data_IF_544581882083
#
_entry.id   IF_544581882083
#
_cell.length_a   1.000
_cell.length_b   1.000
_cell.length_c   1.000
_cell.angle_alpha   90.00
_cell.angle_beta   90.00
_cell.angle_gamma   90.00
#
_symmetry.space_group_name_H-M   'P 1'
#
loop_
_entity.id
_entity.type
_entity.pdbx_description
1 polymer ?
#
# COMPACT_ATOMS: atom_id res chain seq x y z
N UNK A 1 -17.58 17.62 -6.65
CA UNK A 1 -18.78 16.83 -7.39
C UNK A 1 -18.35 15.76 -7.36
N UNK A 2 -19.61 15.15 -7.50
CA UNK A 2 -19.30 13.40 -7.71
C UNK A 2 -19.54 13.64 -9.08
N UNK A 3 -19.00 12.26 -9.68
CA UNK A 3 -18.33 11.77 -10.69
C UNK A 3 -18.49 10.42 -10.97
N UNK A 4 -19.50 10.25 -12.29
CA UNK A 4 -19.24 8.65 -12.67
C UNK A 4 -19.55 8.29 -13.93
N UNK A 5 -18.86 7.33 -14.44
CA UNK A 5 -19.32 6.32 -15.83
C UNK A 5 -19.89 5.00 -15.37
N UNK A 6 -20.90 4.61 -15.84
CA UNK A 6 -21.44 3.53 -16.12
C UNK A 6 -20.48 2.91 -17.24
N UNK A 7 -20.50 3.06 -18.79
CA UNK A 7 -20.10 2.21 -19.34
C UNK A 7 -18.14 2.23 -19.24
N UNK A 8 -17.76 3.11 -18.63
CA UNK A 8 -16.35 2.63 -18.40
C UNK A 8 -16.06 1.94 -16.56
N UNK A 9 -17.32 2.35 -15.94
CA UNK A 9 -17.01 1.87 -14.12
C UNK A 9 -16.39 2.76 -13.51
N UNK A 10 -16.32 3.73 -13.69
CA UNK A 10 -15.30 4.71 -12.88
C UNK A 10 -16.22 5.52 -12.00
N UNK A 11 -15.70 5.67 -10.64
CA UNK A 11 -16.35 6.36 -9.72
C UNK A 11 -15.28 7.36 -9.35
N UNK A 12 -15.45 9.09 -8.89
CA UNK A 12 -14.88 9.43 -8.33
C UNK A 12 -15.58 11.00 -8.03
N UNK A 13 -14.48 12.06 -7.83
CA UNK A 13 -14.79 13.18 -7.21
C UNK A 13 -14.25 14.02 -8.22
N UNK A 14 -14.55 15.56 -8.64
CA UNK A 14 -13.81 16.61 -8.98
C UNK A 14 -13.95 17.57 -7.71
N UNK A 15 -12.66 18.15 -7.62
CA UNK A 15 -13.01 19.64 -6.71
C UNK A 15 -13.23 20.47 -7.12
N UNK A 16 -12.98 20.77 -8.69
CA UNK A 16 -14.04 22.12 -8.98
C UNK A 16 -14.39 22.22 -10.39
N UNK A 17 -15.33 22.31 -10.74
CA UNK A 17 -16.17 22.33 -12.20
C UNK A 17 -16.82 23.61 -12.64
N UNK A 18 -16.43 24.42 -12.81
CA UNK A 18 -16.70 25.55 -13.50
C UNK A 18 -17.53 25.51 -14.38
N UNK A 19 -19.01 26.10 -14.47
CA UNK A 19 -19.75 26.08 -15.52
C UNK A 19 -19.55 27.57 -16.30
N UNK A 20 -19.38 27.62 -16.95
CA UNK A 20 -19.33 29.55 -18.07
C UNK A 20 -20.73 28.80 -18.91
N UNK A 21 -21.24 29.82 -19.76
CA UNK A 21 -22.40 30.33 -20.69
C UNK A 21 -22.11 29.04 -21.44
N UNK A 22 -20.42 28.96 -22.29
CA UNK A 22 -19.68 28.04 -23.31
C UNK A 22 -19.80 26.72 -22.87
N UNK A 23 -19.94 25.89 -21.32
CA UNK A 23 -19.66 24.69 -21.38
C UNK A 23 -18.94 24.84 -20.04
N UNK A 24 -18.34 22.84 -19.64
CA UNK A 24 -17.90 23.03 -18.26
C UNK A 24 -16.54 22.91 -18.23
N UNK A 25 -15.79 23.21 -17.38
CA UNK A 25 -14.07 23.60 -16.94
C UNK A 25 -13.76 22.43 -15.70
N UNK A 26 -12.86 21.59 -16.18
CA UNK A 26 -12.51 20.88 -15.36
C UNK A 26 -11.15 21.54 -14.12
N UNK A 27 -11.07 21.66 -13.20
CA UNK A 27 -10.17 22.46 -11.97
C UNK A 27 -9.98 21.65 -11.36
N UNK A 28 -8.69 21.02 -11.31
CA UNK A 28 -8.28 20.24 -9.90
C UNK A 28 -6.88 20.88 -9.22
N UNK A 29 -6.93 20.93 -8.18
CA UNK A 29 -6.21 21.34 -6.99
C UNK A 29 -5.04 20.38 -6.51
N UNK A 30 -3.77 21.37 -6.51
CA UNK A 30 -2.85 20.60 -6.41
C UNK A 30 -1.80 21.67 -5.49
N UNK A 31 -1.10 20.99 -4.32
CA UNK A 31 -0.43 21.29 -3.38
C UNK A 31 0.89 20.80 -4.16
N UNK A 32 2.46 21.69 -4.83
CA UNK A 32 3.18 20.71 -5.02
C UNK A 32 4.23 21.41 -3.86
N UNK A 33 5.33 19.98 -3.32
CA UNK A 33 6.69 21.09 -2.76
C UNK A 33 6.91 21.99 -3.25
N UNK A 34 6.96 22.98 -2.16
CA UNK A 34 7.85 24.05 -2.61
C UNK A 34 8.92 24.40 -2.98
N UNK A 35 9.71 23.32 -3.43
CA UNK A 35 11.19 23.20 -3.94
C UNK A 35 11.01 22.14 -5.10
N UNK A 36 9.73 22.14 -5.37
CA UNK A 36 9.74 21.37 -6.86
C UNK A 36 8.65 22.45 -7.70
N UNK A 37 9.20 22.46 -9.21
CA UNK A 37 8.70 22.78 -10.01
C UNK A 37 7.03 22.82 -10.44
N UNK A 38 5.97 23.69 -10.11
CA UNK A 38 4.75 23.52 -10.39
C UNK A 38 4.44 22.99 -12.27
N UNK A 39 4.44 21.87 -12.34
CA UNK A 39 4.69 21.06 -13.36
C UNK A 39 3.06 19.83 -13.20
N UNK A 40 2.55 19.85 -14.44
CA UNK A 40 1.18 18.86 -14.20
C UNK A 40 1.78 17.61 -14.67
N UNK A 41 1.81 16.74 -13.64
CA UNK A 41 1.89 15.40 -14.00
C UNK A 41 1.22 14.28 -14.86
N UNK A 42 1.63 13.44 -15.70
CA UNK A 42 0.92 12.59 -16.49
C UNK A 42 -0.33 11.97 -15.57
N UNK A 43 -0.10 11.37 -14.32
CA UNK A 43 -1.23 11.11 -13.51
C UNK A 43 -2.56 11.72 -13.27
N UNK A 44 -1.69 13.76 -13.37
CA UNK A 44 -2.86 14.88 -13.08
C UNK A 44 -3.40 14.80 -14.54
N UNK A 45 -2.91 14.37 -16.04
CA UNK A 45 -3.52 14.66 -16.96
C UNK A 45 -4.27 13.44 -17.12
N UNK A 46 -3.80 12.28 -16.81
CA UNK A 46 -4.88 11.20 -17.02
C UNK A 46 -6.06 11.52 -15.84
N UNK A 47 -6.13 12.03 -14.67
CA UNK A 47 -7.10 12.40 -13.74
C UNK A 47 -8.30 13.19 -14.31
N UNK A 48 -7.75 14.03 -15.18
CA UNK A 48 -8.58 15.32 -15.63
C UNK A 48 -8.74 14.82 -16.88
N UNK A 49 -8.35 13.62 -17.78
CA UNK A 49 -8.99 12.92 -18.59
C UNK A 49 -10.75 11.84 -18.33
N UNK A 50 -10.45 11.09 -17.02
CA UNK A 50 -11.26 10.15 -16.41
C UNK A 50 -12.24 11.17 -16.15
N UNK A 51 -11.94 12.31 -15.48
CA UNK A 51 -13.10 13.17 -15.25
C UNK A 51 -13.58 13.98 -16.04
N UNK A 52 -13.29 14.33 -17.18
CA UNK A 52 -14.18 14.59 -18.57
C UNK A 52 -14.62 13.54 -19.20
N UNK A 53 -14.22 12.31 -19.00
CA UNK A 53 -15.03 11.52 -19.64
C UNK A 53 -16.53 11.01 -19.28
N UNK A 54 -16.22 11.43 -17.30
CA UNK A 54 -17.29 11.01 -16.68
C UNK A 54 -18.21 12.29 -16.60
N UNK A 55 -18.33 13.34 -17.21
CA UNK A 55 -18.72 14.81 -17.59
C UNK A 55 -19.87 14.78 -18.56
N UNK A 56 -19.12 13.55 -19.92
CA UNK A 56 -19.49 13.83 -20.90
C UNK A 56 -20.34 12.67 -21.13
N UNK A 57 -20.29 11.55 -20.97
CA UNK A 57 -21.09 10.66 -20.13
C UNK A 57 -22.65 11.06 -19.33
N UNK A 58 -22.06 12.18 -18.87
CA UNK A 58 -23.22 12.62 -17.75
C UNK A 58 -24.20 13.73 -18.43
N UNK A 59 -23.47 13.80 -20.36
CA UNK A 59 -24.79 14.92 -20.75
C UNK A 59 -23.88 16.75 -20.83
N UNK A 60 -22.64 16.55 -20.26
CA UNK A 60 -21.67 18.09 -19.65
C UNK A 60 -20.50 18.09 -20.81
N UNK A 61 -21.13 18.86 -21.54
CA UNK A 61 -19.93 19.61 -22.22
C UNK A 61 -18.82 20.30 -22.02
N UNK A 62 -17.50 19.43 -21.67
CA UNK A 62 -16.10 19.91 -21.42
C UNK A 62 -15.27 20.51 -22.74
N UNK A 63 -15.42 22.12 -22.52
CA UNK A 63 -14.40 23.20 -22.66
C UNK A 63 -13.00 23.24 -22.31
N UNK A 64 -12.50 22.38 -21.01
CA UNK A 64 -11.52 22.56 -21.02
C UNK A 64 -10.85 22.01 -19.72
N UNK A 65 -9.60 22.30 -19.32
CA UNK A 65 -9.26 21.36 -18.10
C UNK A 65 -8.01 22.50 -17.57
N UNK A 66 -8.00 22.68 -16.37
CA UNK A 66 -6.74 23.01 -15.75
C UNK A 66 -6.24 22.52 -14.06
N UNK A 67 -5.03 22.98 -13.94
CA UNK A 67 -4.18 22.96 -12.31
C UNK A 67 -4.63 24.16 -11.78
N UNK A 68 -5.02 24.17 -10.88
CA UNK A 68 -4.70 25.44 -9.83
C UNK A 68 -3.38 25.01 -8.55
N UNK A 69 -2.55 25.43 -8.64
CA UNK A 69 -1.77 24.93 -7.63
C UNK A 69 -1.77 26.10 -6.43
N UNK A 70 -1.81 25.50 -5.52
CA UNK A 70 -2.07 26.26 -4.40
C UNK A 70 -0.89 27.18 -3.47
N UNK A 71 0.01 26.17 -3.86
CA UNK A 71 1.04 26.68 -3.03
C UNK A 71 2.05 28.21 -3.98
N UNK A 72 1.36 28.36 -5.17
CA UNK A 72 1.71 29.47 -5.80
C UNK A 72 1.01 29.91 -6.56
N UNK A 73 -0.69 29.76 -5.93
CA UNK A 73 -1.45 30.62 -6.31
C UNK A 73 -1.85 30.60 -8.05
N UNK A 74 -1.77 29.76 -8.52
CA UNK A 74 -1.20 29.42 -10.42
C UNK A 74 -1.88 28.41 -10.52
N UNK A 75 -2.81 28.87 -11.72
CA UNK A 75 -3.55 28.06 -12.71
C UNK A 75 -2.30 27.77 -14.00
N UNK A 76 -2.79 26.40 -14.21
CA UNK A 76 -1.73 26.29 -15.60
C UNK A 76 -3.21 25.24 -16.49
N UNK A 77 -3.39 25.59 -17.78
CA UNK A 77 -3.85 24.97 -18.55
C UNK A 77 -3.85 23.79 -19.02
N UNK A 78 -4.87 22.71 -19.39
CA UNK A 78 -3.69 21.41 -19.37
C UNK A 78 -4.89 21.05 -20.64
N UNK A 79 -4.33 20.50 -21.83
CA UNK A 79 -4.93 19.82 -22.80
C UNK A 79 -4.76 18.61 -22.72
N UNK A 80 -5.92 17.96 -22.91
CA UNK A 80 -6.63 16.99 -22.87
C UNK A 80 -7.30 16.77 -23.71
N UNK A 81 -7.11 15.53 -25.42
CA UNK A 81 -7.56 15.47 -26.34
C UNK A 81 -7.90 13.98 -26.34
N UNK A 82 -7.81 13.57 -27.42
CA UNK A 82 -8.21 12.10 -27.92
C UNK A 82 -7.11 10.96 -27.30
N UNK A 83 -5.99 11.47 -27.48
CA UNK A 83 -4.52 10.75 -27.32
C UNK A 83 -4.61 10.53 -25.14
N UNK A 84 -4.87 11.76 -24.75
CA UNK A 84 -4.81 11.91 -23.16
C UNK A 84 -5.59 10.96 -23.04
N UNK A 85 -7.06 10.85 -23.24
CA UNK A 85 -8.50 10.00 -22.96
C UNK A 85 -7.99 8.53 -23.18
N UNK A 86 -7.67 8.69 -24.48
CA UNK A 86 -7.50 6.75 -24.68
C UNK A 86 -5.97 6.19 -23.74
N UNK A 87 -5.06 6.85 -23.39
CA UNK A 87 -4.07 6.37 -22.36
C UNK A 87 -4.45 6.57 -21.12
N UNK A 88 -5.52 7.41 -21.08
CA UNK A 88 -6.15 7.49 -19.33
C UNK A 88 -6.95 5.82 -19.11
N UNK A 89 -7.71 5.79 -20.31
CA UNK A 89 -8.06 4.36 -20.82
C UNK A 89 -7.51 3.14 -20.48
N UNK A 90 -6.26 3.10 -21.13
CA UNK A 90 -5.22 2.30 -21.07
C UNK A 90 -4.60 2.03 -19.73
N UNK A 91 -4.76 2.99 -18.82
CA UNK A 91 -4.51 2.59 -17.44
C UNK A 91 -5.41 2.12 -16.72
N UNK A 92 -6.54 2.27 -17.12
CA UNK A 92 -7.94 2.27 -16.38
C UNK A 92 -7.99 0.25 -17.18
N UNK A 93 -8.04 -0.03 -17.63
CA UNK A 93 -8.12 -1.44 -18.47
C UNK A 93 -7.00 -2.34 -17.66
N UNK A 94 -5.22 -1.50 -17.79
CA UNK A 94 -3.95 -2.38 -16.82
C UNK A 94 -4.68 -2.59 -15.39
N UNK A 95 -5.01 -1.33 -14.89
CA UNK A 95 -5.31 -1.34 -13.34
C UNK A 95 -6.34 -2.23 -13.06
N UNK A 96 -7.32 -2.84 -13.99
CA UNK A 96 -8.50 -3.90 -13.56
C UNK A 96 -7.33 -4.92 -14.09
N UNK A 97 -6.79 -5.56 -14.58
CA UNK A 97 -6.02 -6.49 -14.33
C UNK A 97 -5.11 -6.80 -14.02
N UNK A 98 -4.29 -6.02 -13.16
CA UNK A 98 -3.92 -6.04 -12.00
C UNK A 98 -4.77 -6.37 -10.57
N UNK A 99 -5.57 -5.70 -10.56
CA UNK A 99 -6.45 -5.85 -9.26
C UNK A 99 -6.79 -7.17 -9.36
N UNK A 100 -7.64 -7.91 -10.42
CA UNK A 100 -8.31 -9.02 -10.60
C UNK A 100 -7.24 -10.42 -10.85
N UNK A 101 -6.02 -10.08 -10.68
CA UNK A 101 -4.66 -11.16 -10.97
C UNK A 101 -4.76 -11.55 -9.22
N UNK A 102 -4.62 -12.93 -9.37
CA UNK A 102 -4.12 -13.81 -7.63
C UNK A 102 -2.75 -13.12 -7.75
N UNK A 103 -2.07 -13.31 -8.38
CA UNK A 103 -0.74 -12.62 -8.71
C UNK A 103 -0.25 -11.16 -8.88
N UNK A 104 0.68 -10.49 -7.62
CA UNK A 104 0.66 -8.99 -8.02
C UNK A 104 2.02 -9.18 -9.22
N UNK A 105 1.78 -7.40 -9.82
CA UNK A 105 2.48 -7.22 -11.26
C UNK A 105 4.06 -7.72 -10.51
N UNK A 106 5.54 -7.48 -11.59
CA UNK A 106 6.65 -7.99 -10.92
C UNK A 106 6.94 -6.28 -10.46
N UNK A 107 8.09 -6.13 -9.64
CA UNK A 107 8.24 -4.67 -9.18
C UNK A 107 8.63 -4.36 -10.47
N UNK A 108 9.00 -2.73 -10.72
CA UNK A 108 9.94 -1.89 -11.37
C UNK A 108 11.23 -2.07 -11.07
N UNK A 109 11.60 -2.14 -12.59
CA UNK A 109 13.63 -2.38 -12.65
C UNK A 109 14.11 -0.82 -12.82
N UNK A 110 14.79 -0.57 -11.80
CA UNK A 110 15.68 0.73 -11.51
C UNK A 110 14.57 2.24 -12.15
N UNK A 111 13.32 1.65 -11.14
CA UNK A 111 12.40 2.82 -11.81
C UNK A 111 12.65 4.24 -10.73
N UNK A 112 12.72 5.40 -11.11
CA UNK A 112 12.79 6.82 -10.23
C UNK A 112 11.31 6.56 -9.33
N UNK A 113 10.26 6.34 -9.51
CA UNK A 113 9.16 6.01 -8.95
C UNK A 113 9.24 5.24 -7.35
N UNK A 114 9.99 4.46 -7.53
CA UNK A 114 10.10 3.32 -6.65
C UNK A 114 10.89 3.65 -5.01
N UNK A 115 11.06 4.90 -5.20
CA UNK A 115 11.97 5.82 -3.90
C UNK A 115 11.13 6.63 -3.58
N UNK A 116 10.14 6.77 -4.00
CA UNK A 116 8.40 7.38 -2.91
C UNK A 116 7.42 6.79 -3.04
N UNK A 117 7.70 5.50 -3.62
CA UNK A 117 6.33 4.39 -3.11
C UNK A 117 6.14 4.50 -1.86
N UNK A 118 5.08 4.17 -0.88
CA UNK A 118 4.70 4.19 0.05
C UNK A 118 4.69 2.62 0.34
N UNK A 119 4.48 1.89 -0.83
CA UNK A 119 4.74 -0.01 -0.81
C UNK A 119 6.07 -0.47 -0.70
N UNK A 120 7.30 0.63 -1.05
CA UNK A 120 8.51 -0.21 -1.25
C UNK A 120 8.84 -1.04 -0.26
N UNK A 121 8.69 -0.97 0.81
CA UNK A 121 8.52 -1.97 2.22
C UNK A 121 8.05 -3.30 1.98
N UNK A 122 7.17 -3.01 1.39
CA UNK A 122 6.65 -4.43 1.33
C UNK A 122 6.80 -5.25 -0.32
N UNK A 123 6.83 -4.50 -1.27
CA UNK A 123 7.25 -4.67 -2.78
C UNK A 123 8.81 -5.29 -2.66
N UNK A 124 9.79 -4.79 -2.35
CA UNK A 124 11.22 -4.85 -2.02
C UNK A 124 11.71 -5.12 -2.93
N UNK A 125 11.83 -4.03 -4.20
CA UNK A 125 12.05 -4.13 -5.49
C UNK A 125 13.82 -4.72 -5.72
N UNK A 126 14.43 -3.93 -4.44
CA UNK A 126 16.38 -4.23 -4.84
C UNK A 126 16.10 -5.61 -3.94
N UNK A 127 15.77 -5.69 -3.07
CA UNK A 127 15.87 -7.20 -2.28
C UNK A 127 15.64 -8.64 -3.31
N UNK A 128 14.55 -8.35 -3.86
CA UNK A 128 14.14 -9.58 -4.57
C UNK A 128 14.90 -10.07 -5.75
N UNK A 129 15.88 -10.71 -5.47
CA UNK A 129 16.70 -11.55 -6.49
C UNK A 129 15.36 -12.78 -6.45
N UNK A 130 14.88 -13.37 -7.56
CA UNK A 130 13.68 -14.79 -7.29
C UNK A 130 13.68 -15.68 -6.08
N UNK A 131 13.36 -16.10 -5.14
CA UNK A 131 12.88 -17.21 -4.48
C UNK A 131 11.83 -16.82 -4.46
N UNK A 132 10.71 -18.63 -4.29
CA UNK A 132 9.35 -18.27 -3.42
C UNK A 132 9.52 -17.94 -2.21
N UNK A 133 8.66 -16.89 -1.89
CA UNK A 133 8.65 -16.67 -0.40
C UNK A 133 7.64 -17.79 0.33
N UNK A 134 8.43 -18.25 0.88
CA UNK A 134 7.41 -19.49 1.88
C UNK A 134 7.01 -19.17 3.36
N UNK A 135 7.06 -17.88 3.53
CA UNK A 135 6.39 -17.27 5.02
C UNK A 135 6.03 -15.86 4.64
N UNK A 136 4.64 -16.19 5.91
CA UNK A 136 3.78 -14.87 6.08
C UNK A 136 4.59 -13.45 6.41
N UNK A 137 4.95 -12.03 5.98
CA UNK A 137 5.15 -11.09 6.45
C UNK A 137 4.06 -10.46 7.32
N UNK A 138 4.63 -10.32 8.51
CA UNK A 138 3.95 -9.38 9.49
C UNK A 138 4.23 -8.22 9.30
N UNK A 139 3.41 -7.21 10.02
CA UNK A 139 3.67 -5.87 10.49
C UNK A 139 4.68 -5.88 11.78
N UNK A 140 5.65 -4.54 11.78
CA UNK A 140 6.15 -4.42 12.74
C UNK A 140 5.40 -4.18 14.03
N UNK A 141 5.21 -5.08 14.78
CA UNK A 141 4.94 -4.25 16.60
C UNK A 141 5.89 -3.80 17.00
N UNK A 142 5.64 -2.50 17.31
CA UNK A 142 7.16 -1.59 18.14
C UNK A 142 7.45 -1.97 19.47
N UNK A 143 6.14 -2.67 20.09
CA UNK A 143 6.16 -3.43 21.37
C UNK A 143 6.65 -5.10 21.63
N UNK A 144 6.90 -5.45 20.03
CA UNK A 144 7.00 -7.30 19.86
C UNK A 144 7.99 -7.13 20.21
N UNK A 145 8.31 -8.30 20.40
CA UNK A 145 9.84 -9.03 20.49
C UNK A 145 9.75 -10.36 19.63
N UNK A 146 10.74 -10.89 19.19
CA UNK A 146 11.22 -12.14 18.97
C UNK A 146 11.88 -13.03 19.92
N UNK A 147 11.55 -14.26 20.36
CA UNK A 147 11.73 -14.47 21.24
C UNK A 147 12.98 -15.53 20.98
N UNK A 148 14.35 -16.04 21.15
CA UNK A 148 15.17 -16.99 21.01
C UNK A 148 15.30 -17.52 21.61
N UNK A 149 15.27 -18.91 22.14
CA UNK A 149 15.53 -19.67 22.80
C UNK A 149 16.70 -20.68 22.71
N UNK A 150 17.54 -20.30 23.36
CA UNK A 150 18.90 -20.46 23.12
C UNK A 150 19.64 -21.67 23.82
N UNK A 151 19.27 -22.07 25.15
CA UNK A 151 19.60 -22.60 25.80
C UNK A 151 19.30 -24.42 25.58
N UNK A 152 20.38 -25.21 25.37
CA UNK A 152 19.77 -26.88 25.19
C UNK A 152 19.56 -27.28 26.56
N UNK A 153 18.32 -28.66 26.03
CA UNK A 153 17.97 -28.90 27.20
C UNK A 153 16.87 -27.81 27.80
N UNK A 154 16.31 -26.86 27.66
CA UNK A 154 15.59 -25.79 28.18
C UNK A 154 14.42 -26.26 28.01
N UNK A 155 13.01 -25.71 28.43
CA UNK A 155 11.65 -26.00 27.89
C UNK A 155 10.54 -24.90 28.62
N UNK A 156 10.52 -24.26 26.87
CA UNK A 156 9.18 -23.35 27.01
C UNK A 156 8.22 -23.57 27.34
N UNK A 157 7.06 -22.85 28.19
CA UNK A 157 5.80 -22.94 28.40
C UNK A 157 5.34 -22.50 28.52
N UNK A 158 3.68 -22.12 28.90
CA UNK A 158 2.71 -21.12 28.74
C UNK A 158 2.63 -21.26 30.83
N UNK A 159 2.09 -20.05 31.07
CA UNK A 159 2.44 -19.94 32.26
C UNK A 159 1.61 -18.15 33.10
N UNK A 160 -0.09 -17.86 33.29
CA UNK A 160 -0.70 -17.29 33.48
C UNK A 160 -0.08 -15.85 32.55
N UNK A 161 -0.31 -16.70 30.95
CA UNK A 161 -0.53 -15.75 30.06
C UNK A 161 1.58 -14.93 29.63
N UNK A 162 2.40 -15.82 30.45
CA UNK A 162 3.26 -15.73 30.15
C UNK A 162 4.33 -16.64 29.33
N UNK A 163 5.25 -16.38 28.69
CA UNK A 163 6.21 -17.70 28.35
C UNK A 163 6.79 -17.74 29.24
N UNK A 164 7.44 -19.33 29.69
CA UNK A 164 8.19 -19.52 30.67
C UNK A 164 8.94 -20.35 30.56
N UNK A 165 10.53 -20.16 30.34
CA UNK A 165 11.47 -21.00 30.46
C UNK A 165 12.22 -21.46 31.41
N UNK A 166 12.68 -23.00 31.47
CA UNK A 166 13.68 -23.48 32.79
C UNK A 166 14.14 -24.57 31.73
N UNK A 167 15.36 -24.35 32.67
CA UNK A 167 16.37 -25.79 32.71
C UNK A 167 16.44 -26.32 33.61
N UNK A 168 15.97 -27.73 33.75
CA UNK A 168 15.90 -28.12 34.53
C UNK A 168 14.51 -27.75 35.92
N UNK A 169 14.99 -27.44 37.40
CA UNK A 169 14.18 -26.39 37.98
C UNK A 169 14.39 -24.81 38.29
N UNK A 170 15.30 -24.37 37.31
CA UNK A 170 16.00 -22.92 37.52
C UNK A 170 14.79 -22.27 36.02
N UNK A 171 14.34 -21.26 36.37
CA UNK A 171 13.82 -20.20 35.64
C UNK A 171 15.06 -19.22 35.00
N UNK A 172 14.76 -19.49 33.72
CA UNK A 172 15.81 -18.73 32.66
C UNK A 172 15.24 -17.41 32.16
N UNK A 173 13.97 -17.26 32.55
CA UNK A 173 12.86 -16.10 31.93
C UNK A 173 12.14 -16.56 31.74
N UNK A 174 11.28 -15.46 31.48
CA UNK A 174 9.71 -14.95 31.33
C UNK A 174 9.54 -13.56 30.64
N UNK A 175 8.51 -13.86 28.89
CA UNK A 175 8.07 -12.74 29.09
C UNK A 175 6.30 -12.77 28.53
N UNK A 176 5.53 -11.65 28.93
CA UNK A 176 4.09 -11.76 28.44
C UNK A 176 4.54 -12.17 27.19
N UNK A 177 2.94 -13.10 26.31
CA UNK A 177 2.84 -13.61 25.30
C UNK A 177 2.56 -12.49 24.36
N UNK A 178 1.22 -11.28 24.55
CA UNK A 178 1.31 -10.23 23.98
C UNK A 178 2.22 -9.61 23.65
N UNK A 179 3.49 -9.65 24.29
CA UNK A 179 4.45 -9.16 23.03
C UNK A 179 5.19 -9.98 22.70
N UNK A 180 5.31 -11.07 22.42
CA UNK A 180 5.83 -11.98 21.28
C UNK A 180 5.35 -11.77 19.57
N UNK A 181 6.22 -11.73 19.22
CA UNK A 181 6.02 -11.91 17.77
C UNK A 181 6.32 -12.67 17.09
N UNK A 182 7.24 -13.31 17.13
CA UNK A 182 7.95 -14.72 17.31
C UNK A 182 8.93 -15.54 17.94
N UNK A 183 9.37 -16.59 18.14
CA UNK A 183 9.72 -17.55 18.50
C UNK A 183 11.39 -18.02 17.43
N UNK A 184 11.78 -18.17 17.58
CA UNK A 184 13.10 -19.04 16.99
C UNK A 184 13.91 -19.82 17.96
N UNK A 185 13.69 -21.16 18.02
CA UNK A 185 14.08 -22.41 18.57
C UNK A 185 15.68 -22.49 18.28
N UNK A 186 17.07 -22.75 19.37
CA UNK A 186 18.41 -22.65 18.59
C UNK A 186 18.85 -24.29 19.59
N UNK A 187 18.78 -25.08 18.19
CA UNK A 187 18.99 -26.42 19.01
C UNK A 187 17.99 -27.48 19.53
N UNK A 188 18.19 -27.99 20.49
CA UNK A 188 17.52 -29.19 21.45
C UNK A 188 17.23 -28.60 22.64
N UNK A 189 15.83 -27.35 22.38
CA UNK A 189 14.84 -26.71 23.16
C UNK A 189 13.38 -27.69 23.08
N UNK A 190 12.63 -27.61 24.49
CA UNK A 190 11.34 -28.08 23.93
C UNK A 190 10.97 -27.09 24.18
N UNK A 191 9.20 -27.07 23.55
CA UNK A 191 8.22 -26.32 23.85
C UNK A 191 7.12 -27.28 24.33
N UNK A 192 6.57 -26.72 24.79
CA UNK A 192 5.08 -27.26 25.59
C UNK A 192 3.66 -27.41 24.89
N UNK A 193 3.24 -27.90 24.64
CA UNK A 193 2.11 -28.29 23.51
C UNK A 193 1.44 -27.25 23.99
N UNK A 194 0.65 -26.86 25.22
CA UNK A 194 0.03 -25.79 25.38
C UNK A 194 0.55 -24.87 25.05
N UNK A 195 2.23 -24.54 24.80
CA UNK A 195 2.61 -23.51 24.28
C UNK A 195 2.48 -23.11 23.14
N UNK A 196 2.98 -24.15 22.36
CA UNK A 196 2.49 -24.05 20.74
C UNK A 196 1.01 -23.73 20.28
N UNK A 197 0.32 -24.62 20.89
CA UNK A 197 -1.18 -24.16 21.05
C UNK A 197 -1.32 -22.48 20.73
N UNK A 198 -1.06 -22.44 21.83
CA UNK A 198 -1.08 -20.49 22.41
C UNK A 198 -1.21 -19.33 21.22
N UNK A 199 0.49 -20.04 20.71
CA UNK A 199 1.13 -19.21 19.57
C UNK A 199 0.67 -19.85 18.37
N UNK A 200 0.35 -20.88 17.98
CA UNK A 200 -0.77 -21.02 16.65
C UNK A 200 -2.28 -19.99 16.55
N UNK A 201 -2.64 -20.10 17.58
CA UNK A 201 -3.99 -19.20 17.92
C UNK A 201 -3.99 -17.82 17.66
N UNK A 202 -2.73 -17.30 18.05
CA UNK A 202 -2.48 -16.08 17.94
C UNK A 202 -1.33 -15.89 16.61
N UNK A 203 -1.56 -16.41 15.52
CA UNK A 203 -0.23 -16.41 14.51
C UNK A 203 0.83 -16.37 14.94
N UNK A 204 1.10 -16.45 15.83
CA UNK A 204 2.75 -16.27 16.32
C UNK A 204 3.54 -17.18 15.36
N UNK A 205 4.35 -17.07 14.47
CA UNK A 205 5.57 -18.11 13.99
C UNK A 205 6.20 -18.86 15.18
N UNK A 206 6.62 -19.58 14.53
CA UNK A 206 8.04 -20.42 15.75
C UNK A 206 8.55 -21.03 14.15
N UNK A 207 10.02 -20.96 14.61
CA UNK A 207 11.05 -21.11 13.43
C UNK A 207 12.51 -21.90 14.46
#
# INVERSE_FOLDING_TARGET
>A
MALSSVCYGIVGRADLVEGDGDGTRVVEYKATPIRNRAEVSEATIVQLALQGICLEEAGKEVVGYSVYFTDRHRRIDVEVGEEEQSRALEFLERTRKICSEVQAPPPLEDDPRCRHCSHVGICLPDERSLSAVHRRILVANPDGQVLHLTTPGSRASIHRGRVVVKSADEELGSAPIERVQGVTVHGNVDISSALLREFFWRDITVV
#
